data_IF_172604894297
#
_entry.id   IF_172604894297
#
_cell.length_a   1.000
_cell.length_b   1.000
_cell.length_c   1.000
_cell.angle_alpha   90.00
_cell.angle_beta   90.00
_cell.angle_gamma   90.00
#
_symmetry.space_group_name_H-M   'P 1'
#
loop_
_entity.id
_entity.type
_entity.pdbx_description
1 polymer ?
#
# COMPACT_ATOMS: atom_id res chain seq x y z
N UNK A 1 0.75 91.85 26.17
CA UNK A 1 0.08 92.97 27.19
C UNK A 1 -1.62 91.89 26.91
N UNK A 2 -2.20 91.45 28.54
CA UNK A 2 -2.31 91.81 29.85
C UNK A 2 -2.44 90.43 30.53
N UNK A 3 -2.63 90.10 31.41
CA UNK A 3 -1.44 89.22 32.04
C UNK A 3 -1.75 88.36 33.53
N UNK A 4 -1.07 87.85 34.04
CA UNK A 4 -0.98 86.59 35.43
C UNK A 4 -2.31 86.17 36.47
N UNK A 5 -2.26 85.12 36.76
CA UNK A 5 -2.74 85.14 38.41
C UNK A 5 -1.55 84.27 38.50
N UNK A 6 -0.67 83.89 40.19
CA UNK A 6 -0.20 83.21 40.53
C UNK A 6 -0.99 82.30 41.85
N UNK A 7 -0.88 81.86 42.52
CA UNK A 7 -0.73 80.82 43.99
C UNK A 7 -1.19 79.44 43.77
N UNK A 8 -0.71 78.95 44.53
CA UNK A 8 0.50 78.80 45.94
C UNK A 8 0.17 77.00 46.63
N UNK A 9 1.08 77.07 46.93
CA UNK A 9 1.14 76.28 48.30
C UNK A 9 0.72 74.65 48.37
N UNK A 10 0.98 73.72 48.89
CA UNK A 10 2.39 72.83 50.08
C UNK A 10 1.72 71.56 50.38
N UNK A 11 2.84 71.27 50.85
CA UNK A 11 3.29 70.16 51.36
C UNK A 11 3.83 68.84 51.23
N UNK A 12 5.35 68.08 51.12
CA UNK A 12 4.90 66.87 51.17
C UNK A 12 4.98 66.42 52.37
N UNK A 13 4.70 64.68 52.09
CA UNK A 13 5.28 63.69 52.53
C UNK A 13 5.57 62.53 51.86
N UNK A 14 6.77 62.03 52.00
CA UNK A 14 7.15 60.41 51.36
C UNK A 14 5.84 59.56 51.48
N UNK A 15 5.78 58.56 50.73
CA UNK A 15 5.42 57.34 51.42
C UNK A 15 5.70 56.11 50.43
N UNK A 16 5.75 54.66 50.53
CA UNK A 16 6.24 53.64 50.39
C UNK A 16 5.97 52.81 49.10
N UNK A 17 6.58 52.28 48.10
CA UNK A 17 6.66 51.38 47.27
C UNK A 17 5.87 49.76 47.83
N UNK A 18 4.87 49.11 46.93
CA UNK A 18 5.09 48.03 46.78
C UNK A 18 5.89 47.56 45.53
N UNK A 19 6.68 46.69 45.99
CA UNK A 19 7.40 45.50 45.26
C UNK A 19 6.31 44.65 44.66
N UNK A 20 6.04 44.94 43.20
CA UNK A 20 4.69 43.57 42.79
C UNK A 20 5.96 42.63 41.67
N UNK A 21 6.65 41.55 41.87
CA UNK A 21 7.58 40.99 41.59
C UNK A 21 7.39 39.41 41.03
N UNK A 22 6.41 38.94 41.84
CA UNK A 22 6.25 37.62 42.03
C UNK A 22 5.09 36.71 41.36
N UNK A 23 4.36 37.20 40.35
CA UNK A 23 3.28 37.02 40.34
C UNK A 23 3.30 35.95 38.89
N UNK A 24 4.24 36.16 37.98
CA UNK A 24 4.15 35.65 36.79
C UNK A 24 5.04 34.31 36.05
N UNK A 25 5.51 33.71 37.22
CA UNK A 25 6.59 32.81 36.71
C UNK A 25 5.77 31.44 37.56
N UNK A 26 4.54 31.59 38.48
CA UNK A 26 3.75 30.63 38.89
C UNK A 26 3.20 29.64 37.55
N UNK A 27 2.50 30.84 36.85
CA UNK A 27 1.77 30.19 35.72
C UNK A 27 2.67 29.16 34.73
N UNK A 28 3.41 29.93 34.30
CA UNK A 28 4.94 29.51 33.21
C UNK A 28 5.03 27.79 33.97
N UNK A 29 5.30 27.69 35.52
CA UNK A 29 5.64 26.35 35.76
C UNK A 29 4.51 25.08 35.72
N UNK A 30 3.12 26.09 36.44
CA UNK A 30 1.97 25.12 35.98
C UNK A 30 1.73 24.51 34.34
N UNK A 31 2.01 25.59 33.56
CA UNK A 31 1.91 25.18 31.72
C UNK A 31 2.79 24.18 31.33
N UNK A 32 3.88 24.14 31.96
CA UNK A 32 4.77 22.96 31.53
C UNK A 32 4.70 22.23 32.31
N UNK A 33 3.92 21.68 33.26
CA UNK A 33 3.45 20.38 33.58
C UNK A 33 2.81 19.58 32.87
N UNK A 34 1.47 20.69 32.83
CA UNK A 34 0.81 20.21 32.18
C UNK A 34 1.10 19.94 30.45
N UNK A 35 1.78 20.09 30.05
CA UNK A 35 3.00 19.87 28.81
C UNK A 35 3.29 18.67 28.76
N UNK A 36 4.34 18.68 29.84
CA UNK A 36 4.85 17.33 29.82
C UNK A 36 3.38 16.05 30.38
N UNK A 37 2.78 16.13 31.42
CA UNK A 37 1.66 15.17 31.27
C UNK A 37 0.81 14.69 29.65
N UNK A 38 0.70 15.72 29.23
CA UNK A 38 0.02 15.48 27.85
C UNK A 38 0.76 14.97 26.51
N UNK A 39 2.27 14.99 27.01
CA UNK A 39 3.29 14.10 26.09
C UNK A 39 3.50 12.91 26.73
N UNK A 40 3.27 12.44 27.92
CA UNK A 40 3.18 11.43 28.75
C UNK A 40 1.82 10.34 28.58
N UNK A 41 0.40 11.03 28.44
CA UNK A 41 -0.56 10.35 27.76
C UNK A 41 -0.06 10.27 26.67
N UNK A 42 0.64 10.87 25.38
CA UNK A 42 0.41 10.56 24.05
C UNK A 42 1.31 9.42 24.00
N UNK A 43 2.53 9.41 24.70
CA UNK A 43 3.62 8.25 24.43
C UNK A 43 2.87 7.29 25.05
N UNK A 44 2.12 6.86 26.07
CA UNK A 44 1.46 5.95 26.65
C UNK A 44 0.40 5.48 25.32
N UNK A 45 -0.49 6.13 25.02
CA UNK A 45 -1.36 6.04 23.46
C UNK A 45 -0.53 5.02 22.36
N UNK A 46 0.75 5.27 21.90
CA UNK A 46 1.84 5.27 21.34
C UNK A 46 2.45 3.79 20.94
N UNK A 47 2.86 3.56 22.35
CA UNK A 47 2.97 2.62 23.13
C UNK A 47 2.32 1.14 23.19
N UNK A 48 0.56 1.79 23.20
CA UNK A 48 -0.44 0.74 23.31
C UNK A 48 -0.68 0.64 21.81
N UNK A 49 -0.38 1.67 20.86
CA UNK A 49 -0.34 1.52 18.92
C UNK A 49 0.58 0.63 18.68
N UNK A 50 1.41 0.47 18.80
CA UNK A 50 2.79 -0.36 18.80
C UNK A 50 2.43 -1.51 19.20
N UNK A 51 2.16 -1.45 20.45
CA UNK A 51 1.91 -3.32 20.97
C UNK A 51 1.21 -3.83 20.11
N UNK A 52 -0.34 -2.76 19.51
CA UNK A 52 -1.45 -3.54 18.72
C UNK A 52 -0.70 -3.69 17.27
N UNK A 53 0.12 -2.96 16.95
CA UNK A 53 0.23 -3.09 15.21
C UNK A 53 1.43 -4.82 15.34
N UNK A 54 2.16 -5.14 16.53
CA UNK A 54 2.90 -5.91 17.02
C UNK A 54 2.05 -7.10 16.68
N UNK A 55 1.22 -7.52 18.02
CA UNK A 55 0.03 -8.59 17.18
C UNK A 55 -0.26 -8.28 16.21
N UNK A 56 -0.52 -7.63 14.85
CA UNK A 56 -1.11 -7.72 13.65
C UNK A 56 0.01 -8.16 12.76
N UNK A 57 1.36 -8.01 13.13
CA UNK A 57 2.44 -8.09 12.39
C UNK A 57 2.61 -10.30 12.75
N UNK A 58 2.45 -10.25 13.82
CA UNK A 58 2.45 -12.10 14.20
C UNK A 58 1.64 -12.44 13.11
N UNK A 59 0.27 -12.08 13.10
CA UNK A 59 -0.85 -12.84 12.72
C UNK A 59 -1.03 -12.60 11.15
N UNK A 60 -0.29 -11.49 10.59
CA UNK A 60 0.16 -11.56 9.03
C UNK A 60 1.16 -12.60 8.96
N UNK A 61 2.36 -12.75 9.39
CA UNK A 61 3.36 -13.84 9.64
C UNK A 61 3.24 -15.41 9.53
N UNK A 62 2.05 -15.57 10.55
CA UNK A 62 1.55 -16.84 10.55
C UNK A 62 0.49 -17.37 9.44
N UNK A 63 0.26 -15.90 8.99
CA UNK A 63 -1.01 -16.19 7.91
C UNK A 63 -0.60 -16.36 6.25
N UNK A 64 0.85 -15.72 6.53
CA UNK A 64 1.56 -15.76 5.02
C UNK A 64 2.52 -16.98 5.04
N UNK A 65 2.39 -17.49 5.77
CA UNK A 65 3.59 -18.95 6.34
C UNK A 65 2.32 -19.95 5.67
N UNK A 66 1.08 -19.94 5.92
CA UNK A 66 0.18 -20.90 5.82
C UNK A 66 -0.11 -21.23 4.72
N UNK A 67 -0.28 -19.53 4.02
CA UNK A 67 -0.80 -19.69 2.38
C UNK A 67 1.06 -19.97 1.85
N UNK A 68 2.13 -19.94 1.92
CA UNK A 68 3.18 -20.33 1.28
C UNK A 68 3.10 -21.24 1.44
N UNK A 69 2.90 -22.68 2.25
CA UNK A 69 2.26 -23.87 2.36
C UNK A 69 1.49 -24.47 1.92
N UNK A 70 0.18 -23.74 1.32
CA UNK A 70 -0.79 -24.52 0.73
C UNK A 70 -0.45 -24.11 -0.72
N UNK A 71 0.29 -22.99 -1.09
CA UNK A 71 0.43 -22.62 -2.56
C UNK A 71 1.52 -23.76 -2.92
N UNK A 72 2.47 -24.02 -2.27
CA UNK A 72 3.27 -25.24 -2.89
C UNK A 72 2.81 -26.74 -3.17
N UNK A 73 1.91 -26.88 -2.06
CA UNK A 73 1.44 -28.19 -2.09
C UNK A 73 0.75 -27.84 -3.54
N UNK A 74 -0.36 -26.97 -3.61
CA UNK A 74 -1.12 -27.00 -4.89
C UNK A 74 -0.68 -27.18 -6.49
N UNK A 75 0.92 -26.22 -6.11
CA UNK A 75 1.90 -26.59 -7.27
C UNK A 75 1.98 -27.72 -7.66
N UNK A 76 2.72 -28.47 -6.74
CA UNK A 76 2.89 -30.10 -6.64
C UNK A 76 1.70 -31.10 -7.13
N UNK A 77 0.43 -30.42 -6.66
CA UNK A 77 -0.64 -31.28 -7.28
C UNK A 77 -1.37 -31.18 -8.78
N UNK A 78 -0.71 -30.13 -9.44
CA UNK A 78 -1.00 -29.11 -10.54
C UNK A 78 0.04 -30.39 -11.47
N UNK A 79 1.94 -30.05 -10.84
CA UNK A 79 2.51 -30.64 -11.60
C UNK A 79 2.45 -32.24 -11.88
N UNK A 80 1.65 -32.62 -10.95
CA UNK A 80 1.70 -33.88 -11.00
C UNK A 80 0.26 -34.65 -11.71
N UNK A 81 -0.54 -33.97 -11.79
CA UNK A 81 -1.58 -33.55 -12.81
C UNK A 81 -1.80 -32.90 -14.54
N UNK A 82 -0.58 -32.16 -14.44
CA UNK A 82 -0.40 -31.88 -15.67
C UNK A 82 1.45 -32.06 -15.77
N UNK A 83 1.83 -33.21 -15.26
CA UNK A 83 3.20 -34.04 -16.07
C UNK A 83 3.81 -33.68 -16.95
N UNK A 84 4.31 -32.66 -17.00
CA UNK A 84 4.38 -31.36 -18.69
C UNK A 84 4.67 -32.85 -19.43
N UNK A 85 3.05 -33.05 -20.16
CA UNK A 85 3.51 -33.67 -21.39
C UNK A 85 3.99 -32.73 -22.32
N UNK A 86 5.26 -33.57 -22.44
CA UNK A 86 6.29 -33.16 -23.18
C UNK A 86 5.93 -33.19 -24.71
N UNK A 87 4.75 -31.99 -24.68
CA UNK A 87 4.56 -31.60 -26.08
C UNK A 87 5.95 -31.50 -26.62
N UNK A 88 6.30 -32.32 -27.44
CA UNK A 88 7.66 -32.70 -28.44
C UNK A 88 7.26 -31.44 -29.00
N UNK A 89 8.31 -30.27 -29.38
CA UNK A 89 8.04 -29.64 -30.91
C UNK A 89 7.72 -30.25 -31.74
N UNK A 90 6.65 -30.19 -32.73
CA UNK A 90 6.30 -31.20 -33.17
C UNK A 90 4.69 -31.89 -32.99
N UNK A 91 4.24 -32.45 -31.59
CA UNK A 91 3.43 -33.19 -31.57
C UNK A 91 1.74 -32.05 -31.40
N UNK A 92 2.10 -30.62 -31.50
CA UNK A 92 0.87 -30.15 -31.48
C UNK A 92 1.00 -29.38 -33.24
N UNK A 93 2.26 -29.61 -33.87
CA UNK A 93 2.09 -29.51 -35.43
C UNK A 93 1.37 -30.37 -36.28
N UNK A 94 1.74 -31.77 -36.00
CA UNK A 94 1.50 -32.98 -36.56
C UNK A 94 -0.30 -33.33 -36.34
N UNK A 95 -0.87 -32.29 -35.02
CA UNK A 95 -2.26 -33.01 -34.84
C UNK A 95 -3.19 -31.43 -35.88
N UNK A 96 -2.39 -30.68 -35.74
CA UNK A 96 -3.18 -29.87 -36.62
C UNK A 96 -2.76 -29.89 -38.10
N UNK A 97 -1.67 -30.48 -38.68
CA UNK A 97 -1.41 -31.45 -40.19
C UNK A 97 -2.89 -32.20 -40.34
N UNK A 98 -2.92 -33.29 -39.23
CA UNK A 98 -4.09 -34.04 -39.09
C UNK A 98 -5.05 -33.36 -39.26
N UNK A 99 -5.75 -32.72 -38.42
CA UNK A 99 -7.05 -32.06 -38.68
C UNK A 99 -7.34 -31.23 -39.69
N UNK A 100 -6.05 -30.81 -40.83
CA UNK A 100 -6.10 -29.79 -41.57
C UNK A 100 -6.37 -31.24 -42.93
N UNK A 101 -5.98 -32.63 -42.95
CA UNK A 101 -6.10 -33.48 -43.75
C UNK A 101 -7.67 -34.09 -43.63
N UNK A 102 -8.19 -34.26 -42.66
CA UNK A 102 -9.19 -35.14 -42.41
C UNK A 102 -10.37 -33.55 -43.18
N UNK A 103 -10.19 -32.52 -43.30
CA UNK A 103 -10.59 -31.61 -44.41
C UNK A 103 -11.18 -30.10 -43.93
N UNK A 104 -10.51 -30.27 -42.39
CA UNK A 104 -11.04 -28.82 -41.59
C UNK A 104 -10.16 -28.08 -41.69
N UNK A 105 -10.86 -26.73 -41.63
CA UNK A 105 -10.01 -25.52 -41.66
C UNK A 105 -8.84 -25.67 -40.12
N UNK A 106 -7.42 -25.00 -40.16
CA UNK A 106 -6.71 -25.28 -38.63
C UNK A 106 -6.59 -23.29 -38.56
N UNK A 107 -6.79 -22.36 -39.27
CA UNK A 107 -6.21 -21.41 -39.16
C UNK A 107 -7.47 -20.55 -38.35
N UNK A 108 -6.96 -19.60 -37.77
CA UNK A 108 -7.87 -18.62 -36.97
C UNK A 108 -9.37 -18.06 -37.24
N UNK A 109 -9.62 -18.17 -38.73
CA UNK A 109 -10.76 -17.19 -39.43
C UNK A 109 -11.95 -18.73 -39.24
N UNK A 110 -11.28 -19.49 -39.17
CA UNK A 110 -12.13 -20.68 -39.78
C UNK A 110 -12.23 -22.09 -39.25
N UNK A 111 -11.48 -21.79 -38.02
CA UNK A 111 -10.83 -23.00 -37.03
C UNK A 111 -12.15 -24.02 -37.04
N UNK A 112 -11.65 -25.85 -36.92
CA UNK A 112 -13.04 -26.56 -37.26
C UNK A 112 -13.70 -26.67 -37.77
N UNK A 113 -13.93 -25.53 -38.91
CA UNK A 113 -14.90 -25.83 -40.41
C UNK A 113 -14.64 -26.81 -41.26
N UNK A 114 -15.73 -27.52 -42.14
CA UNK A 114 -15.60 -28.48 -43.38
C UNK A 114 -14.73 -27.53 -44.48
N UNK A 115 -13.83 -27.75 -44.89
CA UNK A 115 -13.51 -27.11 -46.40
C UNK A 115 -14.24 -27.88 -47.45
N UNK A 116 -15.42 -26.63 -48.08
CA UNK A 116 -15.90 -27.03 -49.45
C UNK A 116 -15.12 -26.95 -50.45
N UNK A 117 -13.81 -25.71 -50.70
CA UNK A 117 -13.23 -24.97 -51.44
C UNK A 117 -12.25 -25.24 -51.77
N UNK A 118 -11.51 -26.52 -51.62
CA UNK A 118 -9.87 -26.50 -51.62
C UNK A 118 -9.19 -26.26 -50.55
N UNK A 119 -7.84 -26.33 -51.31
CA UNK A 119 -6.72 -25.69 -50.24
C UNK A 119 -7.04 -24.43 -49.60
N UNK A 120 -6.84 -24.11 -48.16
CA UNK A 120 -6.69 -22.99 -47.60
C UNK A 120 -5.36 -22.16 -47.36
N UNK A 121 -4.76 -21.39 -48.11
CA UNK A 121 -3.61 -20.42 -47.99
C UNK A 121 -3.32 -19.92 -46.72
N UNK A 122 -4.25 -19.83 -45.79
CA UNK A 122 -3.96 -19.54 -44.19
C UNK A 122 -3.69 -20.72 -43.18
N UNK A 123 -4.51 -21.61 -43.84
CA UNK A 123 -4.02 -23.02 -43.37
C UNK A 123 -2.68 -23.67 -43.52
N UNK A 124 -2.15 -23.58 -44.96
CA UNK A 124 -0.87 -23.75 -45.39
C UNK A 124 0.54 -22.91 -45.00
N UNK A 125 0.16 -21.52 -44.62
CA UNK A 125 0.90 -20.55 -44.40
C UNK A 125 0.87 -20.28 -42.75
N UNK A 126 -0.04 -21.30 -41.94
CA UNK A 126 -0.17 -21.62 -40.65
C UNK A 126 1.36 -22.89 -40.49
N UNK A 127 1.06 -24.05 -41.71
CA UNK A 127 1.56 -25.38 -41.81
C UNK A 127 3.00 -24.70 -42.10
N UNK A 128 3.29 -24.03 -42.98
CA UNK A 128 4.71 -24.03 -43.43
C UNK A 128 5.45 -23.54 -42.97
N UNK A 129 5.12 -22.69 -41.91
CA UNK A 129 6.13 -21.37 -40.99
C UNK A 129 6.88 -22.02 -40.25
N UNK A 130 6.87 -23.00 -39.73
CA UNK A 130 8.24 -23.79 -39.41
C UNK A 130 8.94 -24.67 -40.38
N UNK A 131 9.60 -24.52 -41.40
CA UNK A 131 10.36 -24.95 -42.58
C UNK A 131 11.36 -24.10 -41.98
#
# INVERSE_FOLDING_TARGET
MRPTRIQGRGGRPAHDSPQSGNGVLILDKQAVFAEVANVEERIGELYAQVGSLKRKIVELIEENQKLTMENAKLRKILDQLHPEEQVHPGDGYDNLARIYHDGFHVCHVRFGSLRTDGDCLFCLSLLNKTG
#
